data_IF_973875011700
#
_entry.id   IF_973875011700
#
_cell.length_a   1.000
_cell.length_b   1.000
_cell.length_c   1.000
_cell.angle_alpha   90.00
_cell.angle_beta   90.00
_cell.angle_gamma   90.00
#
_symmetry.space_group_name_H-M   'P 1'
#
loop_
_entity.id
_entity.type
_entity.pdbx_description
1 polymer ?
#
# COMPACT_ATOMS: atom_id res chain seq x y z
N UNK A 1 -33.33 -39.27 -57.71
CA UNK A 1 -33.39 -39.51 -56.18
C UNK A 1 -32.18 -38.95 -55.37
N UNK A 2 -30.93 -37.85 -56.17
CA UNK A 2 -29.55 -38.11 -56.27
C UNK A 2 -29.44 -36.44 -56.54
N UNK A 3 -29.93 -35.37 -55.88
CA UNK A 3 -29.74 -34.07 -56.09
C UNK A 3 -29.77 -33.59 -54.54
N UNK A 4 -30.38 -33.52 -54.05
CA UNK A 4 -30.47 -33.38 -52.60
C UNK A 4 -29.70 -34.20 -51.67
N UNK A 5 -29.58 -35.21 -51.86
CA UNK A 5 -28.42 -36.16 -50.87
C UNK A 5 -26.79 -35.62 -51.15
N UNK A 6 -27.13 -34.94 -52.14
CA UNK A 6 -25.29 -34.62 -52.38
C UNK A 6 -25.37 -33.09 -51.91
N UNK A 7 -26.27 -32.21 -52.18
CA UNK A 7 -26.51 -31.03 -51.64
C UNK A 7 -25.99 -31.38 -49.73
N UNK A 8 -27.20 -31.91 -49.32
CA UNK A 8 -26.86 -31.85 -47.88
C UNK A 8 -25.29 -32.39 -47.66
N UNK A 9 -24.71 -33.33 -48.75
CA UNK A 9 -23.33 -34.21 -48.13
C UNK A 9 -22.29 -32.94 -48.57
N UNK A 10 -22.19 -32.37 -49.36
CA UNK A 10 -21.32 -31.18 -49.49
C UNK A 10 -21.51 -29.89 -48.81
N UNK A 11 -22.73 -29.72 -48.10
CA UNK A 11 -22.87 -28.69 -46.72
C UNK A 11 -22.69 -29.25 -45.83
N UNK A 12 -22.36 -31.06 -45.36
CA UNK A 12 -21.73 -31.37 -44.39
C UNK A 12 -20.06 -31.21 -44.12
N UNK A 13 -19.75 -31.66 -45.20
CA UNK A 13 -18.38 -31.47 -45.43
C UNK A 13 -17.48 -30.27 -45.49
N UNK A 14 -18.97 -28.66 -45.45
CA UNK A 14 -18.35 -27.76 -45.62
C UNK A 14 -18.33 -27.24 -44.24
N UNK A 15 -19.26 -28.15 -43.55
CA UNK A 15 -19.35 -27.51 -41.99
C UNK A 15 -18.00 -28.05 -41.07
N UNK A 16 -17.96 -29.12 -41.23
CA UNK A 16 -16.81 -30.49 -40.79
C UNK A 16 -15.19 -30.04 -41.27
N UNK A 17 -15.27 -29.07 -42.18
CA UNK A 17 -13.96 -28.72 -42.62
C UNK A 17 -13.34 -27.35 -42.27
N UNK A 18 -14.06 -26.68 -41.18
CA UNK A 18 -13.33 -26.26 -40.27
C UNK A 18 -12.09 -27.03 -39.20
N UNK A 19 -10.83 -27.20 -39.73
CA UNK A 19 -9.94 -28.32 -38.93
C UNK A 19 -10.08 -27.40 -37.51
N UNK A 20 -10.81 -28.75 -36.38
CA UNK A 20 -10.82 -28.50 -35.30
C UNK A 20 -9.17 -27.28 -34.65
N UNK A 21 -8.29 -27.99 -35.16
CA UNK A 21 -7.09 -27.48 -34.78
C UNK A 21 -7.08 -25.75 -35.13
N UNK A 22 -7.52 -25.24 -35.84
CA UNK A 22 -7.85 -23.83 -36.10
C UNK A 22 -8.57 -23.01 -34.80
N UNK A 23 -9.69 -23.83 -34.36
CA UNK A 23 -10.49 -23.30 -33.55
C UNK A 23 -10.26 -23.39 -32.08
N UNK A 24 -9.42 -24.38 -32.02
CA UNK A 24 -8.35 -25.00 -30.35
C UNK A 24 -7.29 -23.99 -30.37
N UNK A 25 -6.76 -23.09 -31.71
CA UNK A 25 -5.69 -22.50 -31.55
C UNK A 25 -5.95 -20.88 -30.48
N UNK A 26 -7.16 -20.52 -30.91
CA UNK A 26 -7.64 -19.35 -30.71
C UNK A 26 -8.33 -19.54 -29.07
N UNK A 27 -8.84 -20.68 -28.47
CA UNK A 27 -9.60 -21.36 -27.24
C UNK A 27 -8.70 -21.42 -26.21
N UNK A 28 -7.27 -22.08 -26.99
CA UNK A 28 -5.92 -22.20 -26.14
C UNK A 28 -5.51 -20.86 -25.30
N UNK A 29 -5.57 -20.21 -26.41
CA UNK A 29 -5.12 -18.50 -26.17
C UNK A 29 -6.44 -17.82 -25.17
N UNK A 30 -7.37 -17.96 -25.62
CA UNK A 30 -8.53 -17.29 -24.90
C UNK A 30 -8.74 -17.77 -23.02
N UNK A 31 -8.48 -19.41 -23.11
CA UNK A 31 -8.56 -19.83 -21.57
C UNK A 31 -7.07 -19.58 -21.13
N UNK A 32 -5.97 -19.14 -21.61
CA UNK A 32 -4.90 -18.81 -21.27
C UNK A 32 -4.92 -17.28 -20.30
N UNK A 33 -5.13 -16.39 -21.13
CA UNK A 33 -5.96 -14.93 -21.06
C UNK A 33 -6.88 -14.71 -19.52
N UNK A 34 -8.34 -15.77 -19.55
CA UNK A 34 -9.00 -15.97 -18.71
C UNK A 34 -8.34 -16.46 -17.24
N UNK A 35 -6.87 -17.23 -17.22
CA UNK A 35 -6.16 -17.72 -16.17
C UNK A 35 -5.89 -16.36 -15.66
N UNK A 36 -5.10 -15.92 -16.74
CA UNK A 36 -4.10 -14.98 -16.18
C UNK A 36 -5.24 -13.70 -15.47
N UNK A 37 -6.64 -13.43 -15.86
CA UNK A 37 -6.71 -12.73 -15.31
C UNK A 37 -7.66 -12.78 -13.87
N UNK A 38 -8.00 -14.18 -13.87
CA UNK A 38 -8.27 -14.45 -12.35
C UNK A 38 -7.44 -14.39 -11.33
N UNK A 39 -5.80 -14.80 -11.36
CA UNK A 39 -4.99 -14.81 -10.69
C UNK A 39 -4.53 -12.60 -10.58
N UNK A 40 -4.48 -12.15 -11.72
CA UNK A 40 -4.67 -10.64 -11.33
C UNK A 40 -5.63 -10.37 -10.40
N UNK A 41 -6.85 -10.58 -10.48
CA UNK A 41 -7.69 -10.45 -9.98
C UNK A 41 -7.99 -10.42 -8.41
N UNK A 42 -6.93 -11.69 -8.33
CA UNK A 42 -7.11 -11.97 -6.87
C UNK A 42 -5.54 -10.92 -6.25
N UNK A 43 -4.89 -11.12 -6.99
CA UNK A 43 -3.61 -9.93 -6.66
C UNK A 43 -3.82 -8.65 -6.27
N UNK A 44 -5.15 -8.37 -6.76
CA UNK A 44 -5.45 -6.77 -7.10
C UNK A 44 -6.52 -6.95 -5.75
N UNK A 45 -7.48 -8.12 -5.25
CA UNK A 45 -8.15 -8.14 -3.83
C UNK A 45 -6.83 -7.98 -2.63
N UNK A 46 -6.02 -8.73 -3.09
CA UNK A 46 -4.91 -8.37 -1.65
C UNK A 46 -4.47 -7.44 -1.58
N UNK A 47 -4.31 -6.95 -2.78
CA UNK A 47 -3.73 -5.21 -2.66
C UNK A 47 -4.26 -4.11 -1.80
N UNK A 48 -6.03 -4.31 -2.69
CA UNK A 48 -6.94 -3.38 -1.94
C UNK A 48 -7.68 -3.53 -0.20
N UNK A 49 -7.10 -5.13 0.09
CA UNK A 49 -6.48 -4.83 1.55
C UNK A 49 -5.49 -4.28 2.34
N UNK A 50 -4.65 -3.75 1.65
CA UNK A 50 -3.54 -3.15 2.45
C UNK A 50 -3.97 -2.02 2.64
N UNK A 51 -4.78 -1.47 1.15
CA UNK A 51 -4.83 0.24 0.39
C UNK A 51 -5.91 0.40 0.96
N UNK A 52 -6.38 0.51 1.91
CA UNK A 52 -8.28 1.21 2.50
C UNK A 52 -8.02 2.84 2.46
N UNK A 53 -9.06 2.62 0.90
CA UNK A 53 -9.57 4.16 1.04
C UNK A 53 -10.99 4.27 1.91
N UNK A 54 -10.70 5.22 3.07
CA UNK A 54 -12.04 5.71 3.91
C UNK A 54 -13.27 6.07 2.65
N UNK A 55 -14.52 5.70 3.08
CA UNK A 55 -15.22 6.87 2.98
C UNK A 55 -15.37 8.30 3.05
N UNK A 56 -14.32 8.74 4.24
CA UNK A 56 -14.22 10.25 4.30
C UNK A 56 -12.58 10.65 3.87
N UNK A 57 -12.52 10.10 2.59
CA UNK A 57 -11.45 10.64 1.64
C UNK A 57 -10.42 10.38 2.34
N UNK A 58 -9.83 9.43 3.57
CA UNK A 58 -8.78 9.01 4.37
C UNK A 58 -8.14 8.16 4.00
N UNK A 59 -6.77 7.80 3.71
CA UNK A 59 -6.01 6.67 3.11
C UNK A 59 -5.40 6.04 4.57
N UNK A 60 -5.48 4.55 4.62
CA UNK A 60 -5.43 4.12 5.88
C UNK A 60 -3.96 2.84 5.24
N UNK A 61 -2.96 3.05 5.36
CA UNK A 61 -2.10 1.71 5.26
C UNK A 61 -1.53 0.97 6.76
N UNK A 62 -2.02 -0.13 6.75
CA UNK A 62 -2.17 -1.32 7.93
C UNK A 62 -1.19 -2.41 7.43
N UNK A 63 -0.22 -2.85 8.61
CA UNK A 63 0.43 -4.26 8.65
C UNK A 63 0.10 -4.84 9.49
N UNK A 64 -0.16 -6.28 9.91
CA UNK A 64 -0.39 -7.46 10.48
C UNK A 64 0.98 -7.56 11.86
N UNK A 65 2.03 -6.71 11.10
CA UNK A 65 3.56 -7.17 11.58
C UNK A 65 3.95 -6.06 11.00
N UNK A 66 5.69 -6.27 10.96
CA UNK A 66 6.76 -4.60 11.03
C UNK A 66 6.45 -4.01 9.58
N UNK A 67 6.62 -2.82 9.79
CA UNK A 67 6.32 -2.06 8.31
C UNK A 67 8.03 -1.30 8.70
N UNK A 68 8.37 -1.31 7.30
CA UNK A 68 9.67 -0.75 7.05
C UNK A 68 9.51 0.42 5.97
N UNK A 69 9.83 1.55 6.27
CA UNK A 69 10.00 2.82 5.24
C UNK A 69 11.60 3.17 5.24
N UNK A 70 12.29 3.04 3.82
CA UNK A 70 13.13 3.34 4.26
C UNK A 70 13.75 4.05 2.66
N UNK A 71 14.44 5.18 2.71
CA UNK A 71 14.76 5.97 1.90
C UNK A 71 16.24 6.40 1.58
N UNK A 72 16.99 6.50 0.54
CA UNK A 72 18.19 6.25 -0.02
C UNK A 72 19.24 7.56 -0.12
N UNK A 73 17.83 8.53 0.15
CA UNK A 73 18.30 10.25 -0.05
C UNK A 73 17.67 10.85 1.24
N UNK A 74 16.03 11.40 0.93
CA UNK A 74 15.64 11.96 2.06
C UNK A 74 14.33 11.68 1.96
N UNK A 75 12.90 12.12 2.99
CA UNK A 75 12.14 11.79 3.18
C UNK A 75 11.50 12.82 3.90
N UNK A 76 9.73 13.33 3.62
CA UNK A 76 9.36 14.51 3.85
C UNK A 76 7.81 13.91 4.14
N UNK A 77 7.61 13.72 5.54
CA UNK A 77 6.35 13.90 5.99
C UNK A 77 5.73 15.15 6.37
N UNK A 78 4.51 15.62 5.62
CA UNK A 78 4.27 16.92 5.66
C UNK A 78 2.43 16.53 6.38
N UNK A 79 2.03 17.77 7.25
CA UNK A 79 0.60 17.53 7.37
C UNK A 79 0.08 18.74 7.90
N UNK A 80 -1.05 19.55 7.01
CA UNK A 80 -1.43 20.57 7.38
C UNK A 80 -1.88 21.07 8.62
N UNK A 81 -2.01 20.25 9.25
CA UNK A 81 -3.07 20.63 10.88
C UNK A 81 -2.22 20.08 12.18
N UNK A 82 -2.04 18.73 12.18
CA UNK A 82 -1.54 17.90 12.69
C UNK A 82 -0.21 16.65 12.13
N UNK A 83 0.87 16.50 12.72
CA UNK A 83 1.24 14.84 12.55
C UNK A 83 1.71 13.97 14.26
N UNK A 84 1.56 13.04 14.30
CA UNK A 84 1.76 11.88 15.68
C UNK A 84 2.07 11.14 15.16
N UNK A 85 3.00 11.07 15.74
CA UNK A 85 3.72 9.64 15.49
C UNK A 85 3.83 9.10 16.79
N UNK A 86 2.93 7.45 16.88
CA UNK A 86 2.50 6.89 18.63
C UNK A 86 2.68 5.56 18.70
N UNK A 87 3.16 5.06 19.67
CA UNK A 87 3.38 3.68 20.28
C UNK A 87 2.81 3.61 21.58
N UNK A 88 1.99 2.74 21.78
CA UNK A 88 1.17 2.84 22.71
C UNK A 88 0.95 4.37 23.78
N UNK A 89 1.58 4.27 24.48
CA UNK A 89 1.72 5.63 25.41
C UNK A 89 2.65 6.76 24.85
N UNK A 90 3.62 6.35 24.40
CA UNK A 90 4.68 7.43 23.61
C UNK A 90 4.24 7.83 22.72
N UNK A 91 4.36 9.20 22.35
CA UNK A 91 3.99 9.83 21.30
C UNK A 91 4.85 11.30 21.31
N UNK A 92 5.01 11.76 20.05
CA UNK A 92 5.48 12.83 19.30
C UNK A 92 4.73 13.49 18.43
N UNK A 93 4.10 14.95 19.11
CA UNK A 93 3.35 15.64 17.91
C UNK A 93 3.59 16.99 17.90
N UNK A 94 3.09 17.18 16.32
CA UNK A 94 3.75 18.36 15.85
C UNK A 94 2.55 18.69 15.43
N UNK A 95 2.26 20.54 15.71
CA UNK A 95 1.15 20.96 15.47
C UNK A 95 0.98 22.15 14.61
N UNK A 96 -0.09 22.85 13.87
CA UNK A 96 0.45 23.85 12.86
C UNK A 96 0.73 24.93 13.26
N UNK A 97 0.57 25.13 14.73
CA UNK A 97 0.79 26.42 15.71
C UNK A 97 2.36 26.52 15.73
N UNK A 98 3.05 25.72 15.43
CA UNK A 98 4.68 25.48 15.92
C UNK A 98 4.76 24.47 17.04
N UNK A 99 3.90 24.20 18.15
CA UNK A 99 4.09 23.43 19.46
C UNK A 99 4.65 22.02 18.77
N UNK A 100 5.42 21.62 19.06
CA UNK A 100 6.00 20.22 19.59
C UNK A 100 5.65 19.58 21.45
N UNK A 101 5.48 17.94 21.08
CA UNK A 101 5.14 17.19 22.38
C UNK A 101 5.22 16.40 22.27
N UNK A 102 6.75 16.00 23.19
CA UNK A 102 7.28 14.65 22.81
C UNK A 102 6.71 14.10 24.63
N UNK A 103 5.98 12.77 24.45
CA UNK A 103 5.43 12.18 25.74
C UNK A 103 5.99 10.96 25.60
N UNK A 104 6.59 10.71 27.13
CA UNK A 104 7.13 9.09 27.38
C UNK A 104 7.07 9.20 28.36
N UNK A 105 7.68 7.55 29.19
CA UNK A 105 7.61 7.22 30.14
C UNK A 105 9.31 7.35 31.05
N UNK A 106 10.12 7.20 29.74
CA UNK A 106 11.66 7.54 30.06
C UNK A 106 11.89 8.12 28.16
N UNK A 107 12.70 8.97 28.49
CA UNK A 107 12.83 9.68 27.05
C UNK A 107 14.52 10.46 27.25
N UNK A 108 15.26 9.70 26.12
CA UNK A 108 17.13 9.64 26.63
C UNK A 108 17.22 10.50 25.57
N UNK A 109 18.10 11.71 25.98
CA UNK A 109 18.44 12.32 24.54
C UNK A 109 20.42 12.28 24.77
N UNK A 110 20.62 11.67 23.35
CA UNK A 110 21.94 11.78 23.66
C UNK A 110 23.14 12.32 22.26
N UNK A 111 23.62 13.51 22.42
CA UNK A 111 24.36 13.86 20.86
C UNK A 111 26.54 13.16 21.03
N UNK A 112 26.58 13.23 20.25
CA UNK A 112 28.29 12.89 20.27
C UNK A 112 28.92 14.05 20.45
N UNK A 113 28.30 15.39 20.37
CA UNK A 113 28.67 17.17 20.48
C UNK A 113 28.07 17.71 21.34
N UNK A 114 27.16 18.42 20.92
CA UNK A 114 26.59 19.14 21.99
C UNK A 114 25.24 18.96 21.79
N UNK A 115 24.37 19.54 22.81
CA UNK A 115 22.62 19.63 22.82
C UNK A 115 22.80 20.76 23.07
N UNK A 116 22.24 21.88 22.67
CA UNK A 116 22.06 23.15 22.82
C UNK A 116 20.25 23.57 22.51
N UNK A 117 20.04 23.73 24.06
CA UNK A 117 18.36 24.34 24.16
C UNK A 117 18.47 26.09 24.74
N UNK A 118 17.75 26.57 23.95
CA UNK A 118 17.63 28.20 24.13
C UNK A 118 16.51 28.46 24.06
N UNK A 119 15.86 29.43 24.72
CA UNK A 119 14.97 30.00 25.18
C UNK A 119 15.25 31.32 25.47
N UNK A 120 13.72 32.28 24.51
CA UNK A 120 14.23 33.70 24.51
C UNK A 120 12.55 34.14 25.20
N UNK A 121 12.02 33.35 26.47
CA UNK A 121 11.45 34.32 27.25
C UNK A 121 11.76 33.09 28.64
N UNK A 122 11.09 31.79 28.70
CA UNK A 122 11.25 30.59 29.61
C UNK A 122 11.97 29.14 29.49
N UNK A 123 12.90 28.99 30.35
CA UNK A 123 13.51 27.22 30.24
C UNK A 123 12.73 27.00 31.37
N UNK A 124 11.37 26.26 31.46
CA UNK A 124 11.31 25.39 32.75
C UNK A 124 11.60 24.12 32.95
N UNK A 125 12.57 23.43 34.04
CA UNK A 125 13.12 22.12 33.66
C UNK A 125 13.02 21.71 35.36
N UNK A 126 11.61 20.61 35.56
CA UNK A 126 11.23 20.47 36.43
C UNK A 126 11.94 18.60 37.00
N UNK A 127 12.56 18.23 38.00
CA UNK A 127 12.68 16.98 38.22
C UNK A 127 12.86 16.72 39.57
N UNK A 128 12.53 15.53 40.14
CA UNK A 128 12.80 15.05 41.64
C UNK A 128 14.28 15.25 42.08
N UNK A 129 15.28 15.18 40.77
CA UNK A 129 16.86 15.16 40.86
C UNK A 129 17.55 15.93 39.31
N UNK A 130 18.14 16.50 39.74
CA UNK A 130 18.82 17.38 38.25
C UNK A 130 20.75 17.24 38.50
N UNK A 131 21.18 16.25 37.79
CA UNK A 131 22.25 16.10 38.13
C UNK A 131 23.34 16.90 37.02
N UNK A 132 23.98 17.73 37.37
CA UNK A 132 25.01 18.61 36.39
C UNK A 132 26.63 18.52 36.95
N UNK A 133 27.55 18.46 35.46
CA UNK A 133 28.73 18.30 36.18
C UNK A 133 29.53 19.29 35.79
#
# INVERSE_FOLDING_TARGET
MSINRIVVLLCFLLVSGLSPAAEQLKNDELVKLQKQLSEVQKELAELKTLLKTRSDGGLVLSSSRDMHIESGKKTLLSAADKLTLQAGKASIVLSKNGDIEINGRNIQVTASNDIVIKSTKELVLKGSKIKEN
#
